data_IF_755125895287
#
_entry.id   IF_755125895287
#
_cell.length_a   1.000
_cell.length_b   1.000
_cell.length_c   1.000
_cell.angle_alpha   90.00
_cell.angle_beta   90.00
_cell.angle_gamma   90.00
#
_symmetry.space_group_name_H-M   'P 1'
#
loop_
_entity.id
_entity.type
_entity.pdbx_description
1 polymer ?
#
# COMPACT_ATOMS: atom_id res chain seq x y z
N UNK A 1 -10.64 2.28 25.43
CA UNK A 1 -9.79 3.31 25.23
C UNK A 1 -8.23 2.78 25.17
N UNK A 2 -8.30 3.09 26.15
CA UNK A 2 -6.63 2.29 26.55
C UNK A 2 -5.98 1.30 25.65
N UNK A 3 -6.40 0.16 25.19
CA UNK A 3 -6.38 -0.67 24.54
C UNK A 3 -5.64 -0.85 22.79
N UNK A 4 -6.76 0.23 22.90
CA UNK A 4 -6.47 0.65 21.16
C UNK A 4 -5.75 1.71 21.12
N UNK A 5 -5.43 2.62 22.12
CA UNK A 5 -4.10 3.88 22.25
C UNK A 5 -2.82 2.68 22.03
N UNK A 6 -2.50 1.62 22.93
CA UNK A 6 -1.29 0.66 23.30
C UNK A 6 -1.18 0.30 21.40
N UNK A 7 -2.46 -0.14 21.28
CA UNK A 7 -2.41 -1.11 19.68
C UNK A 7 -1.50 0.02 18.65
N UNK A 8 -2.01 1.02 18.77
CA UNK A 8 -1.63 2.12 17.57
C UNK A 8 -0.56 2.64 18.05
N UNK A 9 0.36 2.67 19.13
CA UNK A 9 1.21 2.91 19.32
C UNK A 9 2.32 1.94 19.09
N UNK A 10 2.15 0.88 19.18
CA UNK A 10 3.13 -0.35 18.78
C UNK A 10 3.19 -0.66 17.11
N UNK A 11 1.89 -0.41 16.50
CA UNK A 11 1.67 -0.61 15.10
C UNK A 11 2.94 0.73 14.67
N UNK A 12 2.87 2.01 14.86
CA UNK A 12 3.17 3.31 14.53
C UNK A 12 4.84 2.52 14.63
N UNK A 13 5.30 1.84 16.11
CA UNK A 13 6.55 1.49 16.18
C UNK A 13 7.25 0.60 15.19
N UNK A 14 6.40 -0.33 15.25
CA UNK A 14 6.67 -1.46 14.29
C UNK A 14 6.44 -1.31 13.02
N UNK A 15 6.00 -0.09 12.26
CA UNK A 15 6.34 0.59 10.98
C UNK A 15 6.94 1.32 10.79
N UNK A 16 7.42 1.56 11.54
CA UNK A 16 9.07 2.92 11.64
C UNK A 16 9.61 1.93 12.03
N UNK A 17 9.97 0.54 12.47
CA UNK A 17 11.28 -0.38 12.28
C UNK A 17 11.23 -0.86 11.27
N UNK A 18 10.13 -1.41 10.61
CA UNK A 18 10.37 -1.84 9.41
C UNK A 18 10.79 -1.31 7.96
N UNK A 19 10.34 0.35 8.18
CA UNK A 19 10.81 1.33 7.48
C UNK A 19 12.37 1.54 7.08
N UNK A 20 12.77 1.33 8.49
CA UNK A 20 14.47 1.43 8.88
C UNK A 20 14.86 0.31 8.49
N UNK A 21 14.76 -0.49 8.49
CA UNK A 21 15.41 -1.72 7.92
C UNK A 21 15.17 -1.75 6.44
N UNK A 22 14.16 -1.20 5.69
CA UNK A 22 13.81 -1.11 4.18
C UNK A 22 14.78 -0.11 3.39
N UNK A 23 15.16 1.05 4.43
CA UNK A 23 16.07 2.02 3.74
C UNK A 23 17.20 1.86 2.96
N UNK A 24 18.01 0.43 2.90
CA UNK A 24 18.95 0.03 1.93
C UNK A 24 18.92 -0.40 0.50
N UNK A 25 17.60 -0.54 0.49
CA UNK A 25 17.03 -1.19 -1.11
C UNK A 25 16.95 0.15 -2.60
N UNK A 26 17.79 0.53 -3.06
CA UNK A 26 17.72 1.48 -4.11
C UNK A 26 17.09 1.00 -5.31
N UNK A 27 16.51 -0.12 -5.20
CA UNK A 27 15.62 -0.49 -6.50
C UNK A 27 14.46 -0.32 -6.74
N UNK A 28 13.93 0.90 -7.50
CA UNK A 28 13.00 0.95 -8.54
C UNK A 28 11.63 1.27 -7.22
N UNK A 29 11.48 2.57 -7.43
CA UNK A 29 10.65 3.61 -6.33
C UNK A 29 9.11 2.91 -7.57
N UNK A 30 9.24 2.48 -8.25
CA UNK A 30 7.97 2.09 -8.84
C UNK A 30 7.42 0.36 -9.23
N UNK A 31 8.22 -0.40 -8.49
CA UNK A 31 7.46 -1.59 -7.68
C UNK A 31 5.65 -1.15 -7.71
N UNK A 32 4.72 -2.03 -7.65
CA UNK A 32 3.23 -2.43 -7.32
C UNK A 32 3.42 -2.03 -6.01
N UNK A 33 4.31 -2.47 -5.22
CA UNK A 33 4.02 -2.14 -3.49
C UNK A 33 4.97 -0.77 -3.71
N UNK A 34 4.50 0.26 -3.49
CA UNK A 34 5.59 1.69 -3.15
C UNK A 34 6.40 1.19 -1.70
N UNK A 35 7.78 0.76 -1.90
CA UNK A 35 8.83 1.05 -1.41
C UNK A 35 8.44 2.86 -0.70
N UNK A 36 8.23 3.50 0.22
CA UNK A 36 7.74 4.77 0.06
C UNK A 36 9.45 5.62 0.68
N UNK A 37 10.40 5.74 -0.36
CA UNK A 37 10.80 6.13 -0.35
C UNK A 37 10.56 8.10 -0.37
N UNK A 38 9.88 8.23 0.90
CA UNK A 38 10.03 9.74 1.05
C UNK A 38 9.29 9.75 2.06
N UNK A 39 10.10 9.71 3.91
CA UNK A 39 9.58 9.95 5.20
C UNK A 39 8.30 9.64 5.53
N UNK A 40 7.84 8.26 5.48
CA UNK A 40 6.83 8.27 6.15
C UNK A 40 6.22 8.88 6.52
N UNK A 41 5.15 10.00 6.56
CA UNK A 41 4.79 10.63 7.42
C UNK A 41 3.30 10.08 8.31
N UNK A 42 3.07 8.53 7.77
CA UNK A 42 1.59 7.76 8.22
C UNK A 42 2.23 6.98 10.06
N UNK A 43 3.65 6.77 10.19
CA UNK A 43 4.32 6.45 11.49
C UNK A 43 4.26 7.56 12.23
N UNK A 44 4.62 8.68 12.29
CA UNK A 44 4.13 9.66 13.54
C UNK A 44 2.82 10.03 13.80
N UNK A 45 2.19 9.70 12.21
CA UNK A 45 0.54 10.65 12.68
C UNK A 45 0.10 9.22 13.42
N UNK A 46 0.38 8.00 13.51
CA UNK A 46 0.27 6.69 13.93
C UNK A 46 0.51 6.88 15.61
N UNK A 47 1.74 7.24 15.90
CA UNK A 47 2.29 7.62 17.37
C UNK A 47 1.68 8.62 17.83
N UNK A 48 1.12 9.52 17.26
CA UNK A 48 0.50 11.03 17.69
C UNK A 48 -0.96 10.66 18.32
N UNK A 49 -1.58 10.11 17.16
CA UNK A 49 -3.24 9.52 17.40
C UNK A 49 -3.73 8.35 18.43
N UNK A 50 -2.17 7.63 18.57
CA UNK A 50 -2.26 6.49 19.86
C UNK A 50 -2.16 7.60 21.30
N UNK A 51 -1.10 8.50 21.32
CA UNK A 51 -1.06 9.17 22.26
C UNK A 51 -2.41 9.55 22.60
N UNK A 52 -2.94 10.62 22.07
CA UNK A 52 -4.12 11.06 22.17
C UNK A 52 -5.52 10.43 22.69
N UNK A 53 -5.31 9.36 22.28
CA UNK A 53 -6.13 8.05 22.87
C UNK A 53 -5.84 7.62 24.20
N UNK A 54 -4.91 7.95 24.39
CA UNK A 54 -4.22 7.66 26.15
C UNK A 54 -5.04 8.18 26.71
N UNK A 55 -4.92 9.80 26.46
CA UNK A 55 -5.53 11.08 27.39
C UNK A 55 -7.00 10.95 26.92
N UNK A 56 -8.12 10.15 26.29
CA UNK A 56 -9.21 9.99 26.38
C UNK A 56 -10.11 11.38 26.44
N UNK A 57 -9.45 11.82 24.84
CA UNK A 57 -10.53 12.98 24.23
C UNK A 57 -11.08 12.45 22.95
N UNK A 58 -12.31 12.66 23.52
CA UNK A 58 -13.28 12.17 22.60
C UNK A 58 -13.57 12.64 21.33
N UNK A 59 -12.90 13.91 21.10
CA UNK A 59 -12.98 14.64 19.73
C UNK A 59 -12.18 13.36 18.84
N UNK A 60 -11.93 12.96 19.20
CA UNK A 60 -10.52 12.44 18.07
C UNK A 60 -10.92 10.84 17.53
N UNK A 61 -11.95 10.16 18.67
CA UNK A 61 -12.63 8.94 18.58
C UNK A 61 -13.14 9.17 16.89
N UNK A 62 -13.52 10.12 16.46
CA UNK A 62 -14.56 10.40 15.15
C UNK A 62 -13.29 10.05 14.06
N UNK A 63 -12.35 11.12 14.38
CA UNK A 63 -11.70 11.11 13.37
C UNK A 63 -10.81 9.71 12.58
N UNK A 64 -10.39 8.76 14.39
CA UNK A 64 -9.92 8.16 13.83
C UNK A 64 -10.31 7.18 13.67
N UNK A 65 -11.85 6.82 13.93
CA UNK A 65 -12.61 6.03 13.17
C UNK A 65 -12.60 5.83 11.96
N UNK A 66 -13.01 7.17 11.05
CA UNK A 66 -12.57 7.52 9.52
C UNK A 66 -11.38 7.54 9.04
N UNK A 67 -10.48 7.60 9.65
CA UNK A 67 -8.97 7.11 9.11
C UNK A 67 -8.94 5.42 9.26
N UNK A 68 -9.38 5.05 10.53
CA UNK A 68 -9.65 3.46 10.30
C UNK A 68 -10.45 2.76 9.32
N UNK A 69 -11.31 3.14 8.77
CA UNK A 69 -12.21 3.13 7.60
C UNK A 69 -11.72 3.25 6.71
N UNK A 70 -10.83 4.34 6.29
CA UNK A 70 -9.84 4.65 4.85
C UNK A 70 -9.26 3.68 4.90
N UNK A 71 -8.37 3.70 5.58
CA UNK A 71 -7.40 2.58 6.04
C UNK A 71 -7.83 0.88 5.66
N UNK A 72 -9.13 0.82 6.04
CA UNK A 72 -9.23 -0.94 5.86
C UNK A 72 -10.30 -0.52 4.49
N UNK A 73 -10.28 0.07 4.09
CA UNK A 73 -11.21 0.77 2.35
C UNK A 73 -9.97 0.12 1.32
N UNK A 74 -8.91 1.30 2.00
CA UNK A 74 -7.77 1.15 1.21
C UNK A 74 -6.68 -0.17 1.11
N UNK A 75 -6.85 -0.80 1.74
CA UNK A 75 -5.98 -2.39 2.12
C UNK A 75 -7.11 -3.35 1.61
N UNK A 76 -8.14 -3.35 1.83
CA UNK A 76 -8.97 -4.09 1.56
C UNK A 76 -9.13 -4.38 -0.18
N UNK A 77 -9.13 -2.83 -0.91
CA UNK A 77 -9.36 -2.88 -2.48
C UNK A 77 -8.04 -3.37 -2.92
N UNK A 78 -7.29 -2.75 -2.27
CA UNK A 78 -5.48 -3.08 -2.88
C UNK A 78 -5.28 -4.85 -2.82
N UNK A 79 -5.70 -5.48 -1.71
CA UNK A 79 -5.54 -7.20 -1.52
C UNK A 79 -6.66 -7.39 -2.72
N UNK A 80 -8.04 -7.06 -3.50
CA UNK A 80 -8.50 -7.42 -4.02
C UNK A 80 -7.75 -6.79 -5.96
N UNK A 81 -7.20 -6.29 -5.73
CA UNK A 81 -6.48 -5.97 -6.92
C UNK A 81 -5.20 -6.90 -7.32
N UNK A 82 -4.59 -7.43 -6.20
CA UNK A 82 -3.77 -8.07 -6.14
C UNK A 82 -3.78 -9.52 -7.76
N UNK A 83 -4.30 -10.17 -7.35
CA UNK A 83 -4.63 -10.93 -8.61
C UNK A 83 -4.47 -10.60 -9.97
N UNK A 84 -4.93 -9.12 -10.35
CA UNK A 84 -5.12 -8.39 -12.05
C UNK A 84 -3.93 -8.17 -12.02
N UNK A 85 -2.54 -7.65 -11.17
CA UNK A 85 -1.39 -6.70 -11.46
C UNK A 85 -0.49 -7.86 -12.08
N UNK A 86 -0.46 -8.86 -12.00
CA UNK A 86 0.36 -10.30 -12.50
C UNK A 86 0.14 -10.99 -12.89
N UNK A 87 0.61 -11.44 -14.21
CA UNK A 87 -0.07 -12.83 -14.64
C UNK A 87 0.20 -14.07 -13.76
N UNK A 88 -0.88 -15.11 -14.01
CA UNK A 88 -0.81 -16.35 -13.53
C UNK A 88 0.67 -17.18 -13.12
N UNK A 89 1.47 -16.87 -14.15
CA UNK A 89 2.51 -17.42 -14.48
C UNK A 89 3.66 -17.17 -12.97
N UNK A 90 3.75 -15.81 -12.68
CA UNK A 90 4.10 -15.01 -12.30
C UNK A 90 4.02 -15.53 -10.48
N UNK A 91 2.85 -16.09 -10.03
CA UNK A 91 2.33 -16.55 -8.99
C UNK A 91 3.59 -17.70 -8.73
N UNK A 92 2.76 -18.45 -9.25
CA UNK A 92 3.55 -19.98 -9.49
C UNK A 92 4.98 -19.46 -9.82
N UNK A 93 5.66 -19.17 -9.59
CA UNK A 93 7.52 -19.39 -9.63
C UNK A 93 7.63 -18.26 -8.61
N UNK A 94 6.83 -17.48 -8.18
CA UNK A 94 6.78 -16.46 -6.88
C UNK A 94 6.86 -17.63 -5.43
N UNK A 95 5.78 -18.41 -5.74
CA UNK A 95 5.58 -19.02 -4.66
C UNK A 95 6.69 -20.22 -4.66
N UNK A 96 7.26 -20.48 -5.72
CA UNK A 96 8.61 -21.52 -6.01
C UNK A 96 9.71 -21.15 -5.00
N UNK A 97 10.14 -19.98 -5.99
CA UNK A 97 11.57 -19.29 -5.69
C UNK A 97 12.32 -18.94 -3.93
N UNK A 98 11.03 -18.18 -3.48
CA UNK A 98 11.17 -17.33 -2.49
C UNK A 98 9.70 -17.24 -1.65
N UNK A 99 8.87 -18.10 -1.33
CA UNK A 99 7.79 -18.04 -0.67
C UNK A 99 7.55 -16.75 0.75
N UNK A 100 8.81 -16.87 1.39
CA UNK A 100 8.51 -16.24 2.38
C UNK A 100 8.77 -14.61 2.39
N UNK A 101 9.76 -13.86 1.37
CA UNK A 101 10.39 -12.72 0.57
C UNK A 101 8.72 -12.12 0.06
N UNK A 102 8.08 -13.01 -0.79
CA UNK A 102 6.89 -12.71 -1.86
C UNK A 102 5.90 -12.74 -1.07
N UNK A 103 5.83 -13.53 -0.06
CA UNK A 103 4.05 -13.34 0.31
C UNK A 103 4.16 -13.04 1.58
N UNK A 104 5.29 -12.27 2.44
CA UNK A 104 4.91 -11.59 3.90
C UNK A 104 4.62 -10.51 3.58
N UNK A 105 5.00 -9.68 2.48
CA UNK A 105 4.02 -8.11 2.72
C UNK A 105 2.45 -8.31 2.52
N UNK A 106 2.11 -9.72 2.00
CA UNK A 106 0.64 -9.79 1.93
C UNK A 106 0.18 -10.24 3.33
N UNK A 107 0.80 -10.81 4.26
CA UNK A 107 0.66 -11.43 5.24
C UNK A 107 0.51 -10.38 6.20
N UNK A 108 1.36 -9.23 6.47
CA UNK A 108 1.28 -8.21 7.01
C UNK A 108 -0.10 -7.25 6.84
N UNK A 109 -0.19 -6.99 5.09
CA UNK A 109 -1.32 -6.24 4.83
C UNK A 109 -2.49 -6.90 5.36
N UNK A 110 -3.11 -8.53 5.49
CA UNK A 110 -3.91 -9.54 6.14
C UNK A 110 -4.21 -8.54 7.79
N UNK A 111 -2.85 -8.85 8.46
CA UNK A 111 -2.91 -8.51 9.69
C UNK A 111 -3.07 -7.00 10.21
N UNK A 112 -3.06 -5.90 8.83
CA UNK A 112 -3.58 -5.25 9.51
C UNK A 112 -4.44 -4.46 9.00
N UNK A 113 -5.36 -5.12 8.40
CA UNK A 113 -6.65 -5.61 7.72
C UNK A 113 -7.31 -5.22 9.05
N UNK A 114 -7.02 -6.78 9.73
CA UNK A 114 -7.60 -7.49 10.97
C UNK A 114 -7.82 -6.37 11.96
N UNK A 115 -7.00 -5.76 12.27
CA UNK A 115 -6.59 -4.98 13.40
C UNK A 115 -7.42 -3.47 12.94
N UNK A 116 -7.39 -3.33 12.06
CA UNK A 116 -8.13 -1.89 11.44
C UNK A 116 -9.53 -2.66 11.62
N UNK A 117 -10.05 -3.31 11.15
CA UNK A 117 -11.45 -3.98 11.75
C UNK A 117 -11.94 -3.87 13.09
N UNK A 118 -10.79 -4.79 14.03
CA UNK A 118 -10.55 -4.43 15.26
C UNK A 118 -10.57 -3.20 15.82
N UNK A 119 -10.37 -2.42 15.49
CA UNK A 119 -10.22 -0.53 16.05
C UNK A 119 -11.66 -0.36 15.98
N UNK A 120 -11.77 -0.78 14.27
CA UNK A 120 -13.09 0.52 14.19
C UNK A 120 -14.27 -0.18 14.80
N UNK A 121 -14.26 -2.21 14.95
CA UNK A 121 -15.60 -2.40 15.85
C UNK A 121 -15.13 -1.98 17.14
N UNK A 122 -14.44 -1.99 18.07
CA UNK A 122 -14.44 -1.28 19.14
C UNK A 122 -14.41 0.33 18.87
N UNK A 123 -14.33 0.81 18.14
CA UNK A 123 -14.70 2.47 18.04
C UNK A 123 -16.07 2.80 18.48
N UNK A 124 -16.66 1.80 17.16
CA UNK A 124 -18.09 1.75 17.26
C UNK A 124 -19.13 1.11 18.16
N UNK A 125 -18.59 -0.05 19.10
CA UNK A 125 -19.51 0.00 20.42
C UNK A 125 -19.97 1.23 21.30
N UNK A 126 -21.28 -0.02 21.49
CA UNK A 126 -22.51 1.03 22.03
C UNK A 126 -22.00 1.85 23.49
N UNK A 127 -21.23 1.44 24.11
CA UNK A 127 -20.79 3.09 25.48
C UNK A 127 -20.14 3.96 24.45
N UNK A 128 -19.32 3.52 23.69
CA UNK A 128 -18.41 4.91 22.90
C UNK A 128 -19.55 5.98 21.99
N UNK A 129 -20.63 5.41 21.53
CA UNK A 129 -21.00 5.87 20.83
C UNK A 129 -22.16 6.53 21.61
N UNK A 130 -22.66 6.12 22.86
CA UNK A 130 -23.37 6.78 23.57
C UNK A 130 -22.59 7.60 24.44
N UNK A 131 -21.97 7.47 24.94
CA UNK A 131 -20.84 8.95 25.16
C UNK A 131 -20.69 10.08 24.26
N UNK A 132 -20.34 9.50 22.87
CA UNK A 132 -20.55 11.01 22.04
C UNK A 132 -22.04 11.72 21.81
N UNK A 133 -22.96 10.77 21.99
CA UNK A 133 -24.09 11.49 21.49
C UNK A 133 -24.17 12.02 23.30
N UNK A 134 -24.09 11.79 24.31
CA UNK A 134 -24.19 12.47 25.31
C UNK A 134 -23.24 14.12 25.38
N UNK A 135 -22.12 14.02 24.66
CA UNK A 135 -21.11 14.79 25.13
C UNK A 135 -21.14 16.24 24.29
N UNK A 136 -22.65 16.24 23.72
CA UNK A 136 -22.91 17.45 22.63
C UNK A 136 -22.05 18.16 21.82
N UNK A 137 -20.64 17.87 21.96
CA UNK A 137 -19.61 17.72 21.26
C UNK A 137 -19.64 17.03 19.82
N UNK A 138 -20.96 17.80 18.77
CA UNK A 138 -20.52 17.41 17.50
C UNK A 138 -19.91 17.67 16.84
N UNK A 139 -18.22 17.60 16.83
CA UNK A 139 -17.19 17.88 15.79
C UNK A 139 -17.87 17.23 14.45
N UNK A 140 -17.85 17.99 13.45
CA UNK A 140 -18.29 18.05 12.00
C UNK A 140 -17.40 17.07 11.36
N UNK A 141 -16.79 15.79 11.58
CA UNK A 141 -16.36 14.69 11.17
C UNK A 141 -17.27 14.75 9.80
N UNK A 142 -16.47 14.19 8.73
CA UNK A 142 -16.77 13.95 7.38
C UNK A 142 -17.33 12.80 7.68
N UNK A 143 -18.21 12.35 6.36
CA UNK A 143 -19.53 11.32 6.78
C UNK A 143 -18.35 10.18 6.36
N UNK A 144 -18.50 9.38 7.16
CA UNK A 144 -17.73 8.03 7.60
C UNK A 144 -17.88 6.94 6.16
N UNK A 145 -18.71 7.22 5.35
CA UNK A 145 -19.10 7.12 3.97
C UNK A 145 -18.05 7.47 3.13
N UNK A 146 -17.99 8.76 3.35
CA UNK A 146 -16.40 9.47 2.50
C UNK A 146 -14.92 8.19 2.78
N UNK A 147 -15.13 7.91 3.79
CA UNK A 147 -14.19 7.60 4.44
C UNK A 147 -13.77 5.97 3.24
N UNK A 148 -14.82 5.31 3.55
CA UNK A 148 -14.63 4.42 2.12
C UNK A 148 -14.53 4.03 1.07
N UNK A 149 -15.29 5.54 0.58
CA UNK A 149 -15.03 6.06 -0.84
C UNK A 149 -13.82 6.61 -1.55
N UNK A 150 -13.02 6.86 -0.53
CA UNK A 150 -12.01 7.63 -0.70
C UNK A 150 -10.79 6.26 -0.37
N UNK A 151 -10.79 5.99 0.60
CA UNK A 151 -10.06 4.38 0.20
C UNK A 151 -10.06 3.60 -1.39
N UNK A 152 -11.42 3.30 -1.63
CA UNK A 152 -11.49 2.77 -2.64
C UNK A 152 -11.02 3.61 -4.01
N UNK A 153 -11.37 4.70 -4.24
CA UNK A 153 -11.04 5.73 -5.14
C UNK A 153 -9.21 6.26 -5.41
N UNK A 154 -8.86 5.97 -4.26
CA UNK A 154 -6.90 5.77 -3.78
C UNK A 154 -6.98 4.73 -4.47
N UNK A 155 -7.03 3.51 -4.65
CA UNK A 155 -6.75 2.45 -5.10
C UNK A 155 -7.33 2.35 -6.82
N UNK A 156 -8.85 2.50 -7.12
CA UNK A 156 -9.32 2.68 -8.25
C UNK A 156 -9.14 3.17 -9.64
N UNK A 157 -8.50 4.75 -9.13
CA UNK A 157 -7.93 5.60 -9.99
C UNK A 157 -6.51 5.29 -10.40
N UNK A 158 -5.71 5.25 -9.96
CA UNK A 158 -4.28 4.47 -10.63
C UNK A 158 -4.53 3.30 -10.95
N UNK A 159 -5.32 2.56 -10.99
CA UNK A 159 -5.34 1.11 -11.73
C UNK A 159 -6.27 1.74 -12.57
N UNK A 160 -7.15 2.27 -13.02
CA UNK A 160 -7.91 2.64 -14.17
C UNK A 160 -6.54 3.31 -15.02
N UNK A 161 -5.82 4.32 -14.30
CA UNK A 161 -4.83 4.54 -15.28
C UNK A 161 -4.28 4.30 -16.05
N UNK A 162 -3.63 3.31 -15.39
CA UNK A 162 -2.54 2.29 -15.90
C UNK A 162 -3.26 1.22 -17.17
N UNK A 163 -4.64 0.83 -16.82
CA UNK A 163 -5.65 0.35 -18.09
C UNK A 163 -5.89 0.97 -19.03
N UNK A 164 -6.26 2.24 -18.96
CA UNK A 164 -6.45 2.97 -20.08
C UNK A 164 -4.94 3.53 -20.79
N UNK A 165 -4.04 4.17 -20.16
CA UNK A 165 -2.90 4.71 -20.59
C UNK A 165 -1.40 3.80 -20.85
N UNK A 166 -1.44 2.89 -20.07
CA UNK A 166 -0.28 1.91 -20.53
C UNK A 166 -0.72 0.09 -20.46
N UNK A 167 -1.39 0.13 -21.50
CA UNK A 167 -2.13 -0.97 -22.14
C UNK A 167 -0.73 -1.81 -22.54
N UNK A 168 -0.64 -3.06 -23.03
CA UNK A 168 0.37 -3.89 -23.53
C UNK A 168 0.67 -3.45 -24.53
N UNK A 169 -0.47 -2.97 -25.72
CA UNK A 169 0.21 -2.76 -26.67
C UNK A 169 0.44 -1.20 -27.26
N UNK A 170 0.98 -0.50 -25.99
CA UNK A 170 1.66 0.75 -26.51
C UNK A 170 3.08 0.32 -26.50
N UNK A 171 3.68 0.83 -27.88
CA UNK A 171 5.12 0.82 -28.43
C UNK A 171 5.89 0.89 -27.43
N UNK A 172 5.61 1.62 -25.91
CA UNK A 172 6.63 2.34 -24.86
C UNK A 172 6.60 1.13 -24.14
N UNK A 173 6.04 0.08 -23.93
CA UNK A 173 5.97 -0.94 -23.16
C UNK A 173 6.96 -1.76 -23.76
N UNK A 174 6.58 -2.02 -24.50
CA UNK A 174 7.45 -2.80 -26.19
C UNK A 174 8.80 -2.36 -26.18
N UNK A 175 9.17 -1.17 -26.09
CA UNK A 175 10.77 -0.68 -26.12
C UNK A 175 11.20 -0.91 -24.54
N UNK A 176 10.41 -0.81 -23.54
CA UNK A 176 11.27 -1.16 -21.95
C UNK A 176 11.35 -2.10 -21.88
N UNK A 177 10.86 -3.26 -22.05
CA UNK A 177 10.78 -4.80 -22.62
C UNK A 177 12.11 -4.84 -23.46
N UNK A 178 12.15 -4.69 -24.68
CA UNK A 178 13.54 -4.47 -25.45
C UNK A 178 14.73 -4.64 -24.93
N UNK A 179 14.69 -3.29 -24.40
CA UNK A 179 15.86 -2.72 -23.84
C UNK A 179 16.36 -3.54 -22.55
N UNK A 180 14.82 -3.71 -21.81
CA UNK A 180 15.34 -4.96 -20.67
C UNK A 180 15.97 -6.29 -21.00
N UNK A 181 15.49 -7.09 -22.45
CA UNK A 181 16.24 -8.47 -22.78
C UNK A 181 17.37 -7.75 -23.25
N UNK A 182 17.79 -6.51 -23.55
CA UNK A 182 19.05 -6.25 -24.30
C UNK A 182 20.07 -6.21 -23.13
N UNK A 183 19.49 -5.62 -21.80
CA UNK A 183 20.91 -5.87 -20.94
C UNK A 183 20.45 -6.76 -19.91
N UNK A 184 19.69 -7.39 -19.52
CA UNK A 184 19.53 -8.61 -18.49
C UNK A 184 18.95 -9.74 -18.88
N UNK A 185 19.34 -10.06 -20.49
CA UNK A 185 19.27 -11.37 -21.46
C UNK A 185 17.84 -11.96 -21.55
N UNK A 186 17.79 -12.79 -22.54
CA UNK A 186 16.81 -13.37 -23.28
C UNK A 186 16.11 -14.55 -22.43
N UNK A 187 16.60 -15.06 -21.48
CA UNK A 187 16.29 -15.69 -20.32
C UNK A 187 15.46 -15.80 -19.23
N UNK A 188 15.28 -14.65 -19.38
CA UNK A 188 14.12 -14.15 -18.78
C UNK A 188 12.13 -13.59 -18.92
N UNK A 189 11.58 -13.78 -18.33
CA UNK A 189 9.88 -13.42 -18.85
C UNK A 189 9.90 -11.69 -18.07
N UNK A 190 9.26 -10.52 -18.15
CA UNK A 190 9.59 -9.41 -18.11
C UNK A 190 7.99 -8.94 -18.01
N UNK A 191 7.99 -8.30 -16.42
CA UNK A 191 6.50 -7.55 -16.61
C UNK A 191 6.62 -6.34 -16.08
N UNK A 192 6.40 -5.35 -16.79
CA UNK A 192 6.45 -4.22 -16.16
C UNK A 192 5.83 -3.52 -15.08
N UNK A 193 6.23 -3.18 -14.28
CA UNK A 193 5.59 -2.64 -12.58
C UNK A 193 5.05 -1.07 -12.77
N UNK A 194 5.66 -0.37 -13.41
CA UNK A 194 5.64 1.26 -13.68
C UNK A 194 6.49 1.91 -14.52
N UNK A 195 6.22 2.81 -15.03
CA UNK A 195 6.73 3.56 -15.71
C UNK A 195 6.59 5.19 -14.94
N UNK A 196 7.32 5.98 -15.13
CA UNK A 196 7.91 7.43 -14.87
C UNK A 196 8.81 8.37 -16.13
N UNK A 197 7.82 9.14 -16.71
CA UNK A 197 8.61 10.05 -17.65
C UNK A 197 9.09 11.87 -16.71
N UNK A 198 10.55 12.06 -16.26
CA UNK A 198 10.86 12.18 -15.78
C UNK A 198 12.10 13.75 -16.56
N UNK A 199 11.90 14.78 -16.90
CA UNK A 199 12.67 15.76 -17.80
C UNK A 199 12.83 15.16 -18.67
N UNK A 200 12.21 14.58 -19.82
CA UNK A 200 12.35 13.89 -20.88
C UNK A 200 13.43 12.69 -20.99
N UNK A 201 13.10 12.00 -19.99
CA UNK A 201 13.79 10.24 -19.89
C UNK A 201 12.78 9.70 -19.32
N UNK A 202 12.52 8.57 -19.93
CA UNK A 202 11.80 7.76 -19.56
C UNK A 202 12.05 6.79 -18.47
N UNK A 203 11.53 6.31 -17.31
CA UNK A 203 12.38 5.08 -16.45
C UNK A 203 11.35 4.06 -16.56
N UNK A 204 11.38 3.12 -16.87
CA UNK A 204 10.42 1.48 -16.48
C UNK A 204 11.09 0.89 -14.94
N UNK A 205 10.07 0.16 -14.67
CA UNK A 205 10.51 -0.76 -13.60
C UNK A 205 9.70 -2.29 -14.36
N UNK A 206 10.65 -3.25 -14.59
CA UNK A 206 10.15 -4.37 -14.81
C UNK A 206 10.54 -5.37 -13.69
N UNK A 207 9.81 -6.63 -13.78
CA UNK A 207 10.25 -8.05 -13.04
C UNK A 207 10.93 -8.55 -14.09
N UNK A 208 11.83 -9.05 -14.19
CA UNK A 208 12.33 -10.03 -14.55
C UNK A 208 12.58 -11.10 -13.78
N UNK A 209 11.80 -12.29 -13.86
CA UNK A 209 11.85 -13.57 -14.15
C UNK A 209 11.65 -15.09 -14.72
N UNK A 210 12.07 -15.91 -14.21
CA UNK A 210 12.33 -16.99 -14.60
C UNK A 210 12.07 -18.14 -13.41
N UNK A 211 12.56 -19.63 -14.05
CA UNK A 211 12.38 -20.88 -13.23
C UNK A 211 13.11 -20.79 -11.49
N UNK A 212 13.93 -20.11 -11.85
CA UNK A 212 14.77 -19.73 -10.71
C UNK A 212 15.34 -18.78 -9.67
N UNK A 213 14.88 -17.18 -10.16
CA UNK A 213 15.01 -16.04 -9.60
C UNK A 213 13.80 -15.47 -10.19
N UNK A 214 13.77 -14.08 -9.40
CA UNK A 214 12.18 -13.37 -9.56
C UNK A 214 13.11 -11.87 -9.30
N UNK A 215 13.92 -10.68 -9.94
CA UNK A 215 14.23 -9.58 -10.06
C UNK A 215 13.54 -8.42 -10.04
N UNK A 216 13.56 -7.55 -9.73
CA UNK A 216 13.38 -6.38 -9.81
C UNK A 216 14.53 -5.36 -10.88
N UNK A 217 14.08 -5.29 -12.37
CA UNK A 217 15.56 -4.37 -12.95
C UNK A 217 14.50 -2.74 -13.56
N UNK A 218 15.29 -1.61 -13.11
CA UNK A 218 14.97 -0.79 -13.98
C UNK A 218 15.61 -0.47 -15.57
N UNK A 219 15.09 -0.01 -16.22
CA UNK A 219 15.67 0.55 -17.40
C UNK A 219 15.06 2.24 -17.87
N UNK A 220 15.65 2.54 -18.73
CA UNK A 220 15.82 4.15 -19.04
C UNK A 220 16.05 4.46 -20.38
N UNK A 221 15.36 5.33 -20.81
CA UNK A 221 15.49 5.58 -22.48
C UNK A 221 15.01 7.10 -22.82
N UNK A 222 15.56 7.65 -23.37
CA UNK A 222 14.75 8.96 -24.21
C UNK A 222 13.81 9.05 -25.52
N UNK A 223 12.75 9.20 -25.51
CA UNK A 223 11.62 8.94 -26.29
C UNK A 223 11.74 9.25 -27.17
#
# INVERSE_FOLDING_TARGET
MTRVGIVLIACGILEFAYFWSTLDDPQCILSSNPSPTSSSPGSAILVVLGVLFLRGNLQIVSLVTWFAALILAYFASNLIRLPFLFPTDFWEIAFRVDPVSNFLPTLVQIIAIAVAFWVYTQLRAAPIVSALVRSDHSYSAPPLKLAFILGIVLVAVPLSIKFFYLTPDSAIEAKAVEIARTEYGEGYKYHVLGMLESNGRIRACLNAYNEQEIKVVPVEWEP
#
